data_IF_107289215502
#
_entry.id   IF_107289215502
#
_cell.length_a   1.000
_cell.length_b   1.000
_cell.length_c   1.000
_cell.angle_alpha   90.00
_cell.angle_beta   90.00
_cell.angle_gamma   90.00
#
_symmetry.space_group_name_H-M   'P 1'
#
loop_
_entity.id
_entity.type
_entity.pdbx_description
1 polymer ?
#
# COMPACT_ATOMS: atom_id res chain seq x y z
N UNK A 1 9.32 16.44 29.60
CA UNK A 1 9.22 15.16 28.43
C UNK A 1 8.38 15.53 27.46
N UNK A 2 9.20 16.03 26.63
CA UNK A 2 8.37 16.18 25.34
C UNK A 2 7.42 15.11 25.08
N UNK A 3 5.76 16.01 24.64
CA UNK A 3 5.07 14.94 24.34
C UNK A 3 5.11 15.49 22.31
N UNK A 4 6.07 14.24 22.27
CA UNK A 4 5.65 13.27 21.12
C UNK A 4 4.61 13.61 20.13
N UNK A 5 4.56 14.46 19.13
CA UNK A 5 3.35 14.74 18.96
C UNK A 5 2.51 13.25 17.88
N UNK A 6 1.78 12.63 18.55
CA UNK A 6 1.64 11.08 18.11
C UNK A 6 1.00 10.70 16.58
N UNK A 7 0.13 12.68 16.15
CA UNK A 7 -0.26 13.07 15.05
C UNK A 7 0.34 12.61 13.68
N UNK A 8 2.16 12.96 14.41
CA UNK A 8 2.92 12.47 13.10
C UNK A 8 3.27 11.54 12.25
N UNK A 9 3.36 10.36 12.97
CA UNK A 9 3.39 9.06 13.23
C UNK A 9 2.10 8.53 12.87
N UNK A 10 0.97 9.39 12.49
CA UNK A 10 -0.27 8.27 12.61
C UNK A 10 -0.39 7.43 11.07
N UNK A 11 0.36 8.15 9.88
CA UNK A 11 0.19 7.79 8.43
C UNK A 11 1.07 6.24 8.88
N UNK A 12 1.77 5.59 9.96
CA UNK A 12 2.69 4.97 9.82
C UNK A 12 1.53 3.08 10.55
N UNK A 13 1.92 2.26 9.98
CA UNK A 13 1.23 1.20 10.19
C UNK A 13 1.96 0.70 11.39
N UNK A 14 1.53 0.16 12.56
CA UNK A 14 1.44 -1.28 13.35
C UNK A 14 1.52 -2.75 13.35
N UNK A 15 0.49 -2.65 12.53
CA UNK A 15 0.76 -4.32 12.22
C UNK A 15 1.49 -4.90 10.66
N UNK A 16 1.96 -5.45 11.13
CA UNK A 16 2.85 -6.33 10.03
C UNK A 16 2.18 -7.52 9.29
N UNK A 17 2.23 -7.03 7.96
CA UNK A 17 1.36 -8.01 7.61
C UNK A 17 2.67 -9.26 7.31
N UNK A 18 2.63 -10.21 7.56
CA UNK A 18 3.77 -11.35 7.82
C UNK A 18 4.29 -11.68 6.84
N UNK A 19 3.61 -12.41 5.03
CA UNK A 19 3.92 -12.64 4.18
C UNK A 19 4.53 -11.35 3.37
N UNK A 20 4.56 -10.53 3.83
CA UNK A 20 5.17 -9.15 3.20
C UNK A 20 6.86 -8.92 3.76
N UNK A 21 7.30 -9.67 4.17
CA UNK A 21 8.38 -9.67 4.86
C UNK A 21 9.17 -11.13 4.41
N UNK A 22 10.49 -10.80 3.83
CA UNK A 22 11.23 -11.97 3.67
C UNK A 22 11.67 -12.46 5.52
N UNK A 23 12.20 -13.53 5.29
CA UNK A 23 12.75 -14.22 6.44
C UNK A 23 13.85 -13.68 7.14
N UNK A 24 14.68 -12.63 6.55
CA UNK A 24 15.65 -12.06 6.63
C UNK A 24 14.71 -10.88 7.56
N UNK A 25 13.80 -10.18 7.10
CA UNK A 25 12.78 -8.78 7.86
C UNK A 25 12.93 -7.90 6.81
N UNK A 26 13.78 -8.08 5.48
CA UNK A 26 13.18 -7.09 4.38
C UNK A 26 11.79 -7.32 3.93
N UNK A 27 11.45 -6.06 3.26
CA UNK A 27 10.06 -6.30 2.41
C UNK A 27 10.50 -7.57 1.02
N UNK A 28 9.26 -8.14 1.28
CA UNK A 28 9.04 -9.32 -0.12
C UNK A 28 8.13 -8.23 -1.25
N UNK A 29 9.29 -7.27 -1.75
CA UNK A 29 8.01 -6.40 -3.00
C UNK A 29 7.10 -7.48 -3.62
N UNK A 30 7.51 -8.60 -4.18
CA UNK A 30 6.75 -9.50 -5.04
C UNK A 30 5.65 -9.80 -4.48
N UNK A 31 5.51 -9.87 -3.48
CA UNK A 31 4.09 -10.23 -2.71
C UNK A 31 3.51 -9.28 -2.12
N UNK A 32 4.18 -8.36 -1.88
CA UNK A 32 3.10 -7.06 -2.01
C UNK A 32 2.45 -6.64 -2.97
N UNK A 33 3.01 -6.78 -3.79
CA UNK A 33 2.62 -6.02 -5.76
C UNK A 33 1.61 -6.86 -6.70
N UNK A 34 2.35 -8.27 -6.77
CA UNK A 34 2.01 -8.96 -7.30
C UNK A 34 1.33 -9.60 -6.93
N UNK A 35 1.21 -10.54 -5.95
CA UNK A 35 0.69 -11.50 -5.04
C UNK A 35 -0.74 -11.08 -4.59
N UNK A 36 -0.56 -10.20 -3.27
CA UNK A 36 -1.06 -9.90 -2.81
C UNK A 36 -2.81 -8.62 -3.39
N UNK A 37 -1.96 -7.95 -4.09
CA UNK A 37 -2.33 -6.73 -4.93
C UNK A 37 -2.68 -7.30 -6.51
N UNK A 38 -2.37 -8.10 -6.65
CA UNK A 38 -1.89 -8.25 -8.01
C UNK A 38 -1.31 -7.38 -9.45
N UNK A 39 -1.10 -6.87 -8.95
CA UNK A 39 -0.50 -5.15 -9.97
C UNK A 39 0.49 -5.97 -11.53
N UNK A 40 -0.04 -6.00 -12.38
CA UNK A 40 0.67 -6.36 -13.20
C UNK A 40 2.05 -5.53 -13.52
N UNK A 41 2.93 -6.17 -14.21
CA UNK A 41 4.21 -5.24 -14.34
C UNK A 41 4.09 -3.61 -15.40
N UNK A 42 2.87 -3.43 -15.75
CA UNK A 42 2.26 -2.51 -16.73
C UNK A 42 1.81 -1.50 -15.76
N UNK A 43 0.90 -1.98 -14.55
CA UNK A 43 0.13 -1.36 -13.34
C UNK A 43 2.00 -0.49 -13.14
N UNK A 44 2.37 -1.35 -12.60
CA UNK A 44 3.62 -1.33 -11.25
C UNK A 44 4.86 0.14 -12.35
N UNK A 45 4.99 -0.43 -13.57
CA UNK A 45 5.87 0.70 -14.29
C UNK A 45 5.22 1.72 -14.56
N UNK A 46 4.02 1.97 -14.59
CA UNK A 46 2.81 3.05 -14.80
C UNK A 46 3.06 4.10 -13.02
N UNK A 47 2.86 2.79 -11.97
CA UNK A 47 3.03 3.59 -10.77
C UNK A 47 4.49 4.46 -10.40
N UNK A 48 5.28 3.43 -11.16
CA UNK A 48 6.54 4.25 -10.61
C UNK A 48 7.30 5.02 -11.49
N UNK A 49 6.73 5.12 -13.03
CA UNK A 49 7.19 6.16 -14.04
C UNK A 49 8.63 5.04 -14.40
N UNK A 50 8.30 4.01 -14.92
CA UNK A 50 9.63 3.97 -15.03
C UNK A 50 9.39 2.63 -16.46
N UNK A 51 10.07 2.35 -17.19
CA UNK A 51 9.93 1.31 -18.71
C UNK A 51 9.45 -0.14 -17.74
N UNK A 52 8.22 -0.68 -18.51
CA UNK A 52 7.68 -2.06 -18.17
C UNK A 52 8.65 -3.22 -18.01
N UNK A 53 10.18 -3.00 -18.88
CA UNK A 53 11.40 -3.74 -19.40
C UNK A 53 11.86 -3.66 -18.15
N UNK A 54 12.20 -2.78 -17.26
CA UNK A 54 12.54 -2.85 -16.09
C UNK A 54 12.41 -3.43 -14.67
N UNK A 55 10.82 -3.31 -15.08
CA UNK A 55 10.14 -3.98 -13.91
C UNK A 55 10.54 -5.37 -12.89
N UNK A 56 10.76 -5.35 -12.08
CA UNK A 56 12.40 -6.59 -11.60
C UNK A 56 12.17 -6.75 -10.12
N UNK A 57 12.06 -7.63 -9.58
CA UNK A 57 11.90 -8.00 -8.02
C UNK A 57 13.67 -8.81 -7.37
N UNK A 58 14.19 -8.90 -8.38
CA UNK A 58 15.16 -9.24 -8.04
C UNK A 58 16.35 -8.23 -7.10
N UNK A 59 17.05 -8.59 -6.22
CA UNK A 59 18.16 -7.37 -5.46
C UNK A 59 19.22 -7.24 -6.18
N UNK A 60 19.35 -5.67 -6.10
CA UNK A 60 20.50 -4.94 -7.02
C UNK A 60 19.79 -4.38 -8.38
N UNK A 61 18.50 -5.15 -8.34
CA UNK A 61 18.36 -4.98 -10.08
C UNK A 61 17.23 -3.99 -10.40
N UNK A 62 16.05 -4.28 -9.35
CA UNK A 62 14.87 -3.35 -8.80
C UNK A 62 15.08 -1.86 -8.91
N UNK A 63 14.41 -0.77 -9.59
CA UNK A 63 14.44 0.37 -9.97
C UNK A 63 14.45 1.07 -8.68
N UNK A 64 15.21 1.97 -7.92
CA UNK A 64 14.08 2.56 -6.82
C UNK A 64 13.33 3.43 -6.82
N UNK A 65 12.62 3.80 -8.23
CA UNK A 65 11.63 4.95 -8.05
C UNK A 65 10.09 3.70 -7.93
N UNK A 66 10.44 2.13 -8.02
CA UNK A 66 9.91 0.82 -7.69
C UNK A 66 9.78 0.44 -6.45
N UNK A 67 10.76 0.39 -5.83
CA UNK A 67 11.28 0.22 -4.28
C UNK A 67 9.93 0.90 -3.47
N UNK A 68 10.37 2.35 -3.84
CA UNK A 68 9.62 3.19 -3.00
C UNK A 68 8.18 3.39 -3.17
N UNK A 69 7.68 2.85 -4.30
CA UNK A 69 6.32 2.89 -4.34
C UNK A 69 5.64 1.69 -3.89
N UNK A 70 6.58 0.66 -3.61
CA UNK A 70 5.88 -0.80 -3.27
C UNK A 70 5.77 -0.18 -2.07
N UNK A 71 6.91 0.22 -0.95
CA UNK A 71 7.15 0.49 0.39
C UNK A 71 5.90 1.65 0.57
N UNK A 72 5.80 2.14 -0.08
CA UNK A 72 4.18 3.17 0.03
C UNK A 72 3.18 2.64 0.25
N UNK A 73 2.67 1.67 -0.78
CA UNK A 73 1.98 1.15 -0.87
C UNK A 73 1.59 -0.39 -0.01
N UNK A 74 2.85 -1.11 0.51
CA UNK A 74 2.76 -1.86 1.49
C UNK A 74 2.46 -1.21 3.13
N UNK A 75 2.59 -0.30 3.45
CA UNK A 75 2.27 1.10 4.31
C UNK A 75 1.10 1.02 4.11
N UNK A 76 0.17 1.74 2.91
CA UNK A 76 -1.20 1.40 3.11
C UNK A 76 -1.94 0.23 3.58
N UNK A 77 -1.55 -0.52 2.93
CA UNK A 77 -1.69 -2.30 2.98
C UNK A 77 -1.90 -3.01 4.50
N UNK A 78 -0.84 -2.32 5.30
CA UNK A 78 -1.34 -2.31 6.15
C UNK A 78 -1.69 -1.60 7.96
N UNK A 79 -2.05 -0.38 7.55
CA UNK A 79 -2.87 0.72 7.85
C UNK A 79 -4.06 0.12 8.15
N UNK A 80 -4.02 -0.47 6.61
CA UNK A 80 -5.92 -0.95 6.01
C UNK A 80 -5.85 -2.30 6.95
N UNK A 81 -4.77 -3.18 7.07
CA UNK A 81 -5.04 -4.25 7.71
C UNK A 81 -5.13 -3.56 9.65
N UNK A 82 -4.55 -2.61 10.13
CA UNK A 82 -4.55 -2.15 11.14
C UNK A 82 -6.03 -2.00 11.66
N UNK A 83 -6.66 -1.11 10.83
CA UNK A 83 -8.56 -1.08 10.87
C UNK A 83 -9.06 -1.66 10.86
N UNK A 84 -8.56 -3.23 9.96
CA UNK A 84 -9.61 -4.15 9.79
C UNK A 84 -8.80 -5.33 11.16
N UNK A 85 -8.61 -4.85 11.93
CA UNK A 85 -8.22 -5.64 13.48
C UNK A 85 -7.15 -6.78 13.00
N UNK A 86 -6.14 -6.59 11.71
CA UNK A 86 -5.32 -7.73 11.32
C UNK A 86 -6.04 -8.83 10.47
N UNK A 87 -7.30 -8.78 10.21
CA UNK A 87 -8.13 -9.69 9.02
C UNK A 87 -7.34 -9.56 7.42
N UNK A 88 -6.25 -9.98 7.29
CA UNK A 88 -5.69 -10.08 6.34
C UNK A 88 -6.64 -10.56 4.43
N UNK A 89 -7.56 -11.31 4.92
CA UNK A 89 -8.55 -11.66 4.01
C UNK A 89 -9.52 -10.35 3.93
N UNK A 90 -9.44 -9.90 4.68
CA UNK A 90 -10.70 -8.96 4.70
C UNK A 90 -10.40 -7.67 3.87
N UNK A 91 -8.63 -7.60 4.43
CA UNK A 91 -8.02 -6.20 3.23
C UNK A 91 -7.93 -6.62 2.34
N UNK A 92 -7.10 -7.92 1.38
CA UNK A 92 -7.40 -7.97 0.48
C UNK A 92 -8.59 -7.70 -0.30
N UNK A 93 -9.87 -7.99 0.52
CA UNK A 93 -11.13 -8.20 -0.35
C UNK A 93 -11.36 -7.13 -0.37
N UNK A 94 -11.04 -6.00 0.61
CA UNK A 94 -11.46 -4.16 0.95
C UNK A 94 -10.41 -3.66 -0.95
N UNK A 95 -9.36 -3.76 -0.87
CA UNK A 95 -8.51 -3.61 -1.60
C UNK A 95 -9.67 -3.61 -3.71
N UNK A 96 -10.05 -4.98 -3.29
CA UNK A 96 -10.38 -5.37 -4.41
C UNK A 96 -12.45 -5.07 -4.36
N UNK A 97 -12.81 -4.57 -3.82
CA UNK A 97 -14.13 -4.37 -3.70
C UNK A 97 -14.16 -2.66 -4.51
N UNK A 98 -15.25 -2.53 -5.17
CA UNK A 98 -15.34 -0.72 -5.68
C UNK A 98 -16.24 -0.37 -4.40
N UNK A 99 -15.71 1.06 -4.20
CA UNK A 99 -16.51 1.80 -3.32
C UNK A 99 -16.92 3.04 -3.48
N UNK A 100 -18.53 3.60 -3.15
CA UNK A 100 -19.05 4.77 -3.31
C UNK A 100 -18.43 5.90 -3.59
N UNK A 101 -17.85 5.79 -1.81
CA UNK A 101 -16.78 6.78 -1.02
C UNK A 101 -15.82 7.47 -2.14
N UNK A 102 -15.02 6.09 -3.24
CA UNK A 102 -13.87 6.09 -3.77
C UNK A 102 -14.37 6.41 -5.11
N UNK A 103 -16.21 6.76 -5.63
CA UNK A 103 -15.86 7.32 -6.49
C UNK A 103 -16.11 5.99 -7.73
N UNK A 104 -17.12 5.17 -6.58
CA UNK A 104 -16.78 3.68 -7.09
C UNK A 104 -16.00 2.97 -8.25
N UNK A 105 -15.15 3.36 -7.68
CA UNK A 105 -13.65 2.23 -7.94
C UNK A 105 -12.66 1.53 -6.74
N UNK A 106 -12.08 0.94 -6.97
CA UNK A 106 -11.43 -0.03 -5.92
C UNK A 106 -10.27 0.92 -5.47
N UNK A 107 -10.11 0.93 -4.03
CA UNK A 107 -8.93 1.23 -3.81
C UNK A 107 -7.50 0.92 -4.16
N UNK A 108 -7.15 -0.72 -4.96
CA UNK A 108 -6.49 -1.12 -5.88
C UNK A 108 -6.08 -0.54 -7.33
N UNK A 109 -7.76 -0.05 -7.88
CA UNK A 109 -7.84 0.99 -8.91
C UNK A 109 -6.85 2.28 -8.61
N UNK A 110 -7.17 3.20 -7.78
CA UNK A 110 -6.96 4.28 -7.05
C UNK A 110 -5.40 4.57 -6.91
N UNK A 111 -4.92 3.02 -6.36
CA UNK A 111 -3.09 2.68 -6.71
C UNK A 111 -2.64 2.74 -8.13
N UNK A 112 -3.31 2.18 -9.09
CA UNK A 112 -2.75 1.51 -10.48
C UNK A 112 -3.01 2.98 -11.21
N UNK A 113 -4.07 4.02 -11.16
CA UNK A 113 -4.48 5.04 -11.66
C UNK A 113 -3.62 6.68 -10.99
N UNK A 114 -2.46 5.98 -9.85
CA UNK A 114 -1.83 6.89 -9.51
C UNK A 114 -3.07 8.02 -8.40
N UNK A 115 -3.55 7.80 -7.86
CA UNK A 115 -4.45 8.53 -6.57
C UNK A 115 -4.13 8.09 -5.60
N UNK A 116 -2.81 7.53 -5.19
CA UNK A 116 -2.11 7.28 -3.70
C UNK A 116 -2.21 7.89 -3.07
N UNK A 117 -2.27 9.69 -2.91
CA UNK A 117 -1.90 10.51 -1.95
C UNK A 117 -3.67 10.65 -1.97
N UNK A 118 -4.62 10.57 -2.60
CA UNK A 118 -5.32 11.03 -2.63
C UNK A 118 -6.59 9.76 -1.84
N UNK A 119 -5.66 8.47 -2.20
CA UNK A 119 -6.29 7.05 -0.96
C UNK A 119 -5.54 7.23 0.62
N UNK A 120 -4.40 7.77 0.48
CA UNK A 120 -3.84 7.65 1.84
C UNK A 120 -4.70 8.94 2.72
N UNK A 121 -4.77 10.02 2.49
CA UNK A 121 -5.69 11.34 2.48
C UNK A 121 -7.30 10.79 3.40
N UNK A 122 -7.60 10.02 2.61
CA UNK A 122 -9.32 9.17 2.93
C UNK A 122 -8.78 8.02 3.96
N UNK A 123 -7.58 7.33 4.29
CA UNK A 123 -7.16 6.87 5.42
C UNK A 123 -7.16 7.16 6.35
N UNK A 124 -6.31 8.62 6.53
CA UNK A 124 -6.29 9.23 7.53
C UNK A 124 -7.50 9.87 8.13
N UNK A 125 -7.76 10.30 7.08
CA UNK A 125 -9.69 11.16 7.44
C UNK A 125 -10.57 9.92 8.38
N UNK A 126 -10.27 8.54 7.92
CA UNK A 126 -10.82 7.47 8.15
C UNK A 126 -10.55 7.66 9.74
N UNK A 127 -9.00 7.22 9.89
CA UNK A 127 -8.50 7.17 11.08
C UNK A 127 -8.42 7.87 12.06
N UNK A 128 -8.95 9.37 11.67
CA UNK A 128 -9.45 10.41 12.41
C UNK A 128 -10.52 10.44 13.64
N UNK A 129 -11.39 9.47 12.71
CA UNK A 129 -12.96 9.25 12.97
C UNK A 129 -13.89 10.53 11.86
N UNK A 130 -12.89 11.04 11.25
CA UNK A 130 -13.80 12.15 10.22
C UNK A 130 -14.63 11.08 8.85
N UNK A 131 -15.59 11.86 8.69
CA UNK A 131 -16.17 11.36 8.13
C UNK A 131 -15.75 12.07 6.59
N UNK A 132 -14.88 11.34 5.47
CA UNK A 132 -14.33 11.78 3.94
C UNK A 132 -15.41 11.95 3.17
#
# INVERSE_FOLDING_TARGET
>A
MDQINHQLFSNIAHTKIPDFYTPEGDTNYRQVASVFLKLSNDDLAKIASVSVKTVRFDEGKMPQALKDRIEEIKNVCELVADMLGGDLKKTQLWFTTKNQMLGNISPRDMIRFGRYNKLLDILMDIKNGNNP
#
